data_IF_012425915390
#
_entry.id   IF_012425915390
#
_cell.length_a   1.000
_cell.length_b   1.000
_cell.length_c   1.000
_cell.angle_alpha   90.00
_cell.angle_beta   90.00
_cell.angle_gamma   90.00
#
_symmetry.space_group_name_H-M   'P 1'
#
loop_
_entity.id
_entity.type
_entity.pdbx_description
1 polymer ?
#
# COMPACT_ATOMS: atom_id res chain seq x y z
N UNK A 1 -15.74 24.56 -8.35
CA UNK A 1 -13.81 24.40 -8.36
C UNK A 1 -13.75 22.95 -8.37
N UNK A 2 -13.22 22.29 -9.58
CA UNK A 2 -12.91 20.59 -9.64
C UNK A 2 -12.10 20.50 -9.15
N UNK A 3 -11.39 19.64 -7.99
CA UNK A 3 -10.22 19.63 -8.54
C UNK A 3 -10.17 17.97 -8.38
N UNK A 4 -9.78 18.32 -10.04
CA UNK A 4 -9.11 16.80 -10.71
C UNK A 4 -7.77 16.18 -10.37
N UNK A 5 -8.24 15.24 -9.85
CA UNK A 5 -7.29 14.21 -9.33
C UNK A 5 -6.97 13.28 -10.39
N UNK A 6 -5.86 13.41 -11.32
CA UNK A 6 -5.75 12.40 -12.55
C UNK A 6 -4.89 11.15 -11.57
N UNK A 7 -5.27 10.14 -12.35
CA UNK A 7 -4.53 8.56 -11.55
C UNK A 7 -2.61 8.32 -12.12
N UNK A 8 -2.63 9.64 -12.93
CA UNK A 8 -1.41 9.63 -13.52
C UNK A 8 -0.34 10.61 -12.45
N UNK A 9 -0.95 11.50 -11.57
CA UNK A 9 0.10 12.38 -10.71
C UNK A 9 1.23 12.16 -10.02
N UNK A 10 1.16 10.78 -10.60
CA UNK A 10 2.73 10.37 -9.40
C UNK A 10 3.65 9.24 -10.72
N UNK A 11 3.50 9.36 -11.77
CA UNK A 11 4.20 8.97 -12.88
C UNK A 11 5.14 10.39 -13.88
N UNK A 12 4.66 11.75 -13.06
CA UNK A 12 5.10 12.75 -13.92
C UNK A 12 5.36 13.87 -12.70
N UNK A 13 5.91 13.51 -11.65
CA UNK A 13 6.84 14.67 -11.04
C UNK A 13 8.50 14.37 -10.89
N UNK A 14 9.34 14.92 -11.56
CA UNK A 14 10.98 15.04 -11.57
C UNK A 14 11.04 16.17 -9.85
N UNK A 15 10.65 15.45 -8.79
CA UNK A 15 10.68 16.12 -7.77
C UNK A 15 12.17 15.39 -7.17
N UNK A 16 13.05 16.15 -6.94
CA UNK A 16 14.89 15.73 -6.74
C UNK A 16 14.49 14.92 -5.42
N UNK A 17 14.42 13.54 -5.52
CA UNK A 17 14.26 12.43 -4.77
C UNK A 17 15.28 11.31 -5.42
N UNK A 18 16.42 12.08 -4.57
CA UNK A 18 17.59 10.30 -4.82
C UNK A 18 17.37 9.35 -4.43
N UNK A 19 16.87 8.51 -5.98
CA UNK A 19 16.79 7.10 -5.53
C UNK A 19 17.77 6.18 -4.73
N UNK A 20 16.96 5.43 -3.61
CA UNK A 20 17.81 4.85 -3.08
C UNK A 20 18.36 3.38 -3.70
N UNK A 21 19.37 3.09 -4.49
CA UNK A 21 19.50 2.47 -5.43
C UNK A 21 20.05 0.97 -4.32
N UNK A 22 18.72 0.30 -3.89
CA UNK A 22 19.52 -1.24 -3.13
C UNK A 22 19.89 -2.21 -4.63
N UNK A 23 20.96 -2.31 -5.15
CA UNK A 23 21.07 -3.59 -5.82
C UNK A 23 20.77 -4.49 -5.05
N UNK A 24 19.78 -5.50 -6.03
CA UNK A 24 19.68 -7.13 -5.70
C UNK A 24 19.83 -7.55 -7.32
N UNK A 25 20.92 -8.65 -7.45
CA UNK A 25 21.42 -9.34 -8.56
C UNK A 25 20.52 -8.79 -9.98
N UNK A 26 21.53 -8.57 -10.99
CA UNK A 26 21.63 -8.88 -11.78
C UNK A 26 20.34 -8.40 -13.06
N UNK A 27 19.60 -7.08 -12.61
CA UNK A 27 19.04 -6.16 -13.45
C UNK A 27 19.08 -4.57 -12.53
N UNK A 28 19.16 -4.11 -13.36
CA UNK A 28 18.67 -2.44 -12.50
C UNK A 28 17.23 -2.17 -12.18
N UNK A 29 16.65 -2.87 -11.66
CA UNK A 29 15.26 -2.69 -11.20
C UNK A 29 15.46 -1.26 -10.41
N UNK A 30 14.89 -0.38 -11.19
CA UNK A 30 14.82 0.93 -10.19
C UNK A 30 13.67 0.61 -9.44
N UNK A 31 13.73 0.40 -8.09
CA UNK A 31 12.76 0.13 -7.05
C UNK A 31 12.61 2.03 -6.42
N UNK A 32 11.49 2.29 -6.32
CA UNK A 32 10.43 3.36 -6.64
C UNK A 32 10.17 3.36 -4.74
N UNK A 33 10.87 4.29 -4.06
CA UNK A 33 9.92 4.49 -2.94
C UNK A 33 8.89 4.75 -2.97
N UNK A 34 7.81 5.00 -2.42
CA UNK A 34 6.78 6.04 -2.08
C UNK A 34 6.78 6.82 -1.62
N UNK A 35 6.33 7.71 -2.04
CA UNK A 35 6.57 9.27 -1.50
C UNK A 35 5.91 9.74 -0.23
N UNK A 36 4.62 9.08 -0.16
CA UNK A 36 3.71 9.05 1.04
C UNK A 36 3.97 8.05 2.14
N UNK A 37 4.33 6.98 1.62
CA UNK A 37 4.19 5.50 2.52
C UNK A 37 5.72 4.74 2.45
N UNK A 38 6.29 6.08 3.32
CA UNK A 38 7.60 5.54 3.28
C UNK A 38 7.84 6.11 5.30
N UNK A 39 7.43 5.56 5.96
CA UNK A 39 7.89 5.62 7.73
C UNK A 39 9.27 5.56 7.85
N UNK A 40 10.03 6.39 8.12
CA UNK A 40 11.34 6.36 9.01
C UNK A 40 11.61 5.34 9.82
N UNK A 41 10.52 5.11 10.97
CA UNK A 41 10.43 3.97 11.73
C UNK A 41 9.59 2.92 11.41
N UNK A 42 9.44 2.86 9.73
CA UNK A 42 8.48 1.51 9.64
C UNK A 42 9.57 0.17 9.38
N UNK A 43 8.94 -1.00 9.84
CA UNK A 43 9.89 -1.69 9.94
C UNK A 43 9.57 -3.04 9.42
N UNK A 44 8.45 -2.97 8.09
CA UNK A 44 8.51 -3.91 7.10
C UNK A 44 8.48 -3.37 5.74
N UNK A 45 8.60 -4.13 4.91
CA UNK A 45 8.51 -3.71 3.37
C UNK A 45 7.51 -4.13 2.89
N UNK A 46 6.80 -4.02 2.07
CA UNK A 46 5.91 -4.33 1.26
C UNK A 46 6.29 -4.26 -0.47
N UNK A 47 6.28 -4.79 -1.17
CA UNK A 47 6.87 -4.76 -2.45
C UNK A 47 5.91 -5.05 -3.87
N UNK A 48 5.47 -4.03 -4.98
CA UNK A 48 4.62 -4.01 -5.30
C UNK A 48 5.28 -4.02 -6.88
N UNK A 49 5.23 -4.30 -7.80
CA UNK A 49 6.35 -4.44 -9.30
C UNK A 49 7.33 -3.69 -8.61
N UNK A 50 7.67 -2.75 -9.14
CA UNK A 50 9.24 -1.77 -8.71
C UNK A 50 8.62 -0.58 -7.67
N UNK A 51 7.27 -1.03 -6.80
CA UNK A 51 6.75 0.56 -6.13
C UNK A 51 7.08 -0.55 -4.60
N UNK A 52 7.78 0.60 -3.55
CA UNK A 52 8.00 0.12 -2.27
C UNK A 52 8.13 0.77 -1.66
N UNK A 53 6.85 0.08 -0.46
CA UNK A 53 6.19 0.27 0.80
C UNK A 53 6.97 0.24 1.92
N UNK A 54 7.47 1.19 3.03
CA UNK A 54 7.72 0.83 3.80
C UNK A 54 7.22 1.33 5.32
N UNK A 55 6.48 0.76 5.91
CA UNK A 55 5.51 0.62 6.85
C UNK A 55 5.23 -0.35 8.03
N UNK A 56 4.09 -0.29 8.81
CA UNK A 56 4.50 -0.52 10.28
C UNK A 56 3.61 -2.06 10.36
N UNK A 57 4.73 -3.28 10.58
CA UNK A 57 4.30 -4.42 10.96
C UNK A 57 2.78 -4.78 11.65
N UNK A 58 3.07 -4.03 13.02
CA UNK A 58 2.14 -3.97 14.18
C UNK A 58 0.38 -3.53 13.46
N UNK A 59 -0.03 -2.37 12.33
CA UNK A 59 -0.56 -1.79 11.94
C UNK A 59 -1.49 -2.73 10.65
N UNK A 60 -0.45 -3.40 9.92
CA UNK A 60 -0.84 -3.80 9.05
C UNK A 60 -1.37 -5.42 9.59
N UNK A 61 -0.41 -5.88 10.73
CA UNK A 61 -1.04 -7.27 11.57
C UNK A 61 -1.95 -7.20 12.13
N UNK A 62 -2.34 -5.92 12.70
CA UNK A 62 -3.65 -5.89 13.29
C UNK A 62 -4.90 -5.56 12.39
N UNK A 63 -4.63 -5.04 11.35
CA UNK A 63 -6.00 -4.78 10.52
C UNK A 63 -6.19 -6.50 9.51
N UNK A 64 -5.31 -6.90 9.07
CA UNK A 64 -4.74 -8.09 8.35
C UNK A 64 -4.29 -9.33 8.86
N UNK A 65 -5.33 -10.39 8.64
CA UNK A 65 -4.40 -11.69 9.22
C UNK A 65 -3.59 -12.71 8.18
N UNK A 66 -4.21 -11.22 6.92
CA UNK A 66 -3.16 -12.32 5.79
C UNK A 66 -2.12 -11.78 6.02
N UNK A 67 -1.42 -10.32 5.91
CA UNK A 67 -0.68 -9.64 6.41
C UNK A 67 0.50 -10.41 8.02
N UNK A 68 -0.12 -10.22 8.29
CA UNK A 68 0.68 -11.28 9.57
C UNK A 68 0.98 -12.21 9.56
N UNK A 69 0.30 -13.23 8.88
CA UNK A 69 0.93 -14.60 8.58
C UNK A 69 2.05 -14.56 7.48
N UNK A 70 1.83 -13.64 6.43
CA UNK A 70 2.96 -13.32 5.42
C UNK A 70 4.34 -12.69 5.73
N UNK A 71 4.54 -12.04 7.38
CA UNK A 71 5.36 -11.73 7.97
C UNK A 71 6.07 -12.68 8.65
N UNK A 72 5.19 -13.65 9.34
CA UNK A 72 5.84 -14.31 10.15
C UNK A 72 6.66 -15.60 8.98
N UNK A 73 6.11 -15.86 8.12
CA UNK A 73 6.44 -16.55 6.90
C UNK A 73 8.09 -15.87 6.58
N UNK A 74 7.83 -14.35 6.56
CA UNK A 74 8.89 -13.67 5.86
C UNK A 74 10.22 -13.44 7.19
N UNK A 75 9.91 -13.32 8.30
CA UNK A 75 10.58 -14.02 9.59
C UNK A 75 11.54 -15.13 9.27
N UNK A 76 11.01 -16.07 9.27
CA UNK A 76 11.31 -17.93 8.97
C UNK A 76 12.12 -17.62 7.65
N UNK A 77 12.25 -17.11 6.91
CA UNK A 77 13.06 -17.30 5.63
C UNK A 77 13.91 -15.79 5.56
N UNK A 78 15.39 -15.94 6.74
CA UNK A 78 16.45 -15.23 7.28
C UNK A 78 16.71 -14.65 5.78
N UNK A 79 16.83 -15.32 4.69
CA UNK A 79 17.16 -14.54 3.23
C UNK A 79 16.53 -13.46 2.40
N UNK A 80 15.15 -13.28 2.80
CA UNK A 80 14.09 -11.73 2.26
C UNK A 80 13.70 -10.58 3.13
N UNK A 81 15.46 -10.34 3.72
CA UNK A 81 15.42 -8.80 4.65
C UNK A 81 15.87 -7.83 3.44
N UNK A 82 15.30 -6.73 3.42
CA UNK A 82 16.59 -5.68 2.57
C UNK A 82 16.13 -4.01 3.22
N UNK A 83 17.06 -4.00 3.96
CA UNK A 83 17.52 -2.69 4.87
C UNK A 83 17.05 -2.85 6.05
N UNK A 84 17.36 -4.35 6.31
CA UNK A 84 17.42 -5.26 7.52
C UNK A 84 15.72 -5.42 8.55
N UNK A 85 14.70 -4.91 7.03
CA UNK A 85 13.12 -5.17 7.53
C UNK A 85 12.97 -6.53 6.50
N UNK A 86 11.68 -7.41 7.29
CA UNK A 86 11.67 -8.21 5.97
C UNK A 86 10.81 -7.60 5.32
N UNK A 87 10.73 -8.05 3.76
CA UNK A 87 10.17 -7.77 2.66
C UNK A 87 9.28 -8.56 2.17
N UNK A 88 8.15 -8.49 1.57
CA UNK A 88 7.15 -9.10 1.04
C UNK A 88 6.56 -8.72 0.02
N UNK A 89 7.18 -9.74 -1.32
CA UNK A 89 6.55 -9.34 -2.61
C UNK A 89 4.72 -9.66 -2.63
N UNK A 90 4.13 -8.46 -3.64
CA UNK A 90 2.73 -8.49 -3.63
C UNK A 90 2.43 -8.04 -5.24
N UNK A 91 1.25 -9.15 -5.96
CA UNK A 91 1.06 -9.06 -6.99
C UNK A 91 0.05 -7.74 -7.71
N UNK A 92 0.20 -6.98 -6.18
CA UNK A 92 -1.13 -6.22 -6.36
C UNK A 92 -0.84 -5.53 -7.29
N UNK A 93 -1.66 -3.96 -7.65
CA UNK A 93 -1.55 -2.60 -8.09
C UNK A 93 -1.11 -1.62 -7.28
N UNK A 94 0.10 -1.30 -7.48
CA UNK A 94 0.86 0.13 -6.22
C UNK A 94 -0.15 0.96 -6.10
N UNK A 95 -1.31 1.71 -7.35
CA UNK A 95 -1.96 2.38 -7.13
C UNK A 95 -3.33 1.95 -5.71
N UNK A 96 -3.74 1.11 -6.05
CA UNK A 96 -4.88 -0.05 -5.08
C UNK A 96 -4.58 -0.04 -3.89
N UNK A 97 -2.99 -0.09 -3.66
CA UNK A 97 -2.08 -0.97 -2.83
C UNK A 97 -1.68 1.02 -1.84
N UNK A 98 -1.98 1.78 -2.42
CA UNK A 98 -1.68 2.96 -1.38
C UNK A 98 -3.30 3.63 -1.05
N UNK A 99 -4.09 3.39 -2.12
CA UNK A 99 -5.58 3.98 -1.24
C UNK A 99 -5.67 2.79 -0.15
N UNK A 100 -5.59 1.10 -0.60
CA UNK A 100 -5.82 0.36 0.67
C UNK A 100 -4.89 0.62 2.06
N UNK A 101 -3.81 1.13 2.14
CA UNK A 101 -2.73 1.54 3.36
C UNK A 101 -3.16 2.77 3.03
N UNK A 102 -3.51 3.69 2.85
CA UNK A 102 -3.79 5.48 3.25
C UNK A 102 -4.75 4.82 4.33
N UNK A 103 -5.88 4.01 3.75
CA UNK A 103 -7.52 3.80 4.85
C UNK A 103 -6.88 3.50 5.70
N UNK A 104 -5.65 2.13 5.97
CA UNK A 104 -5.62 1.83 6.97
C UNK A 104 -4.74 2.54 8.08
N UNK A 105 -3.96 3.48 7.68
CA UNK A 105 -3.13 4.47 8.46
C UNK A 105 -3.97 5.46 8.90
N UNK A 106 -5.44 6.47 7.91
CA UNK A 106 -5.88 7.27 8.59
C UNK A 106 -7.12 6.97 9.48
N UNK A 107 -7.08 5.32 10.16
CA UNK A 107 -7.91 5.20 11.37
C UNK A 107 -9.22 5.24 11.37
N UNK A 108 -10.24 5.36 9.93
CA UNK A 108 -11.62 5.40 9.81
C UNK A 108 -11.65 7.14 9.65
N UNK A 109 -10.38 7.79 9.73
CA UNK A 109 -10.93 9.19 9.63
C UNK A 109 -10.45 9.74 7.88
N UNK A 110 -10.54 9.18 7.06
CA UNK A 110 -10.30 9.33 5.62
C UNK A 110 -11.50 9.94 5.30
N UNK A 111 -11.98 11.12 4.35
CA UNK A 111 -13.24 11.26 3.90
C UNK A 111 -14.36 10.08 3.42
N UNK A 112 -13.69 9.14 2.68
CA UNK A 112 -13.66 8.06 2.12
C UNK A 112 -14.67 7.23 3.49
N UNK A 113 -14.37 7.02 4.32
CA UNK A 113 -14.74 6.14 5.71
C UNK A 113 -15.90 7.16 6.51
N UNK A 114 -15.76 8.40 6.01
CA UNK A 114 -16.77 9.23 6.96
C UNK A 114 -18.10 10.07 5.75
N UNK A 115 -17.74 10.50 4.92
CA UNK A 115 -18.60 10.82 3.85
C UNK A 115 -19.13 10.27 2.70
N UNK A 116 -19.92 9.31 3.02
CA UNK A 116 -21.58 8.61 1.23
C UNK A 116 -20.92 9.16 0.17
N UNK A 117 -20.69 10.48 0.08
CA UNK A 117 -20.99 11.53 -0.88
C UNK A 117 -19.29 11.90 -1.33
N UNK A 118 -18.49 11.64 -0.44
CA UNK A 118 -16.56 11.52 -0.82
C UNK A 118 -16.58 10.81 -2.35
N UNK A 119 -16.49 12.17 -3.32
CA UNK A 119 -15.97 11.37 -4.76
C UNK A 119 -14.86 10.63 -4.92
N UNK A 120 -15.18 9.39 -5.08
CA UNK A 120 -14.51 8.39 -5.62
C UNK A 120 -14.61 7.37 -6.90
N UNK A 121 -13.75 6.96 -7.60
CA UNK A 121 -14.12 6.49 -9.07
C UNK A 121 -13.90 4.75 -8.71
N UNK A 122 -15.29 4.30 -9.34
CA UNK A 122 -15.36 3.12 -9.51
C UNK A 122 -14.52 2.11 -9.54
N UNK A 123 -13.17 2.59 -10.48
CA UNK A 123 -12.04 1.40 -10.21
C UNK A 123 -11.62 1.56 -9.25
N UNK A 124 -11.19 2.68 -8.29
CA UNK A 124 -10.91 2.72 -6.89
C UNK A 124 -11.36 1.91 -6.15
N UNK A 125 -12.36 2.28 -6.00
CA UNK A 125 -13.29 1.31 -4.72
C UNK A 125 -13.65 -0.09 -5.33
N UNK A 126 -13.77 -0.44 -6.25
CA UNK A 126 -13.56 -1.98 -6.31
C UNK A 126 -12.20 -2.21 -5.73
N UNK A 127 -11.52 -1.57 -6.61
CA UNK A 127 -9.41 -2.10 -5.53
C UNK A 127 -9.56 -2.61 -4.37
N UNK A 128 -10.12 -1.26 -3.65
CA UNK A 128 -10.23 -0.91 -2.19
C UNK A 128 -10.96 -2.78 -1.89
N UNK A 129 -12.26 -2.94 -2.55
CA UNK A 129 -13.01 -4.25 -1.93
C UNK A 129 -12.13 -5.48 -2.49
N UNK A 130 -11.76 -5.31 -3.68
CA UNK A 130 -10.93 -6.91 -3.72
C UNK A 130 -9.64 -6.89 -2.99
N UNK A 131 -8.63 -5.66 -2.72
CA UNK A 131 -7.43 -5.72 -1.42
C UNK A 131 -7.95 -6.01 -0.35
N UNK A 132 -9.35 -5.75 0.38
CA UNK A 132 -9.86 -5.86 1.51
C UNK A 132 -10.52 -7.44 2.05
N UNK A 133 -10.43 -7.50 0.96
CA UNK A 133 -10.90 -8.98 0.73
C UNK A 133 -9.89 -10.15 1.11
N UNK A 134 -9.04 -9.87 -0.25
CA UNK A 134 -8.03 -10.56 -0.17
C UNK A 134 -6.97 -10.66 1.19
N UNK A 135 -6.96 -9.29 1.65
CA UNK A 135 -6.56 -9.22 3.24
C UNK A 135 -6.90 -9.63 3.86
N UNK A 136 -8.30 -10.52 4.21
CA UNK A 136 -8.85 -10.11 5.12
C UNK A 136 -9.54 -8.66 6.39
N UNK A 137 -9.74 -7.37 5.56
CA UNK A 137 -9.60 -6.56 6.17
C UNK A 137 -11.39 -6.14 5.70
N UNK A 138 -12.34 -6.97 7.17
CA UNK A 138 -14.16 -6.60 7.15
C UNK A 138 -14.03 -5.37 7.07
N UNK A 139 -13.62 -4.27 7.64
CA UNK A 139 -14.25 -2.84 7.83
C UNK A 139 -14.31 -2.18 6.68
N UNK A 140 -13.10 -2.20 5.95
CA UNK A 140 -12.70 -1.58 4.83
C UNK A 140 -14.17 -2.17 3.57
N UNK A 141 -13.63 -3.74 3.64
CA UNK A 141 -14.54 -4.30 2.58
C UNK A 141 -15.96 -4.33 2.81
N UNK A 142 -16.29 -3.76 4.38
CA UNK A 142 -17.74 -3.45 4.24
C UNK A 142 -18.39 -2.42 3.55
N UNK A 143 -17.63 -1.05 4.13
CA UNK A 143 -17.37 0.16 3.81
C UNK A 143 -17.59 0.43 2.23
N UNK A 144 -16.45 -0.35 1.72
CA UNK A 144 -16.13 -0.20 -0.07
C UNK A 144 -17.19 -0.64 -0.80
N UNK A 145 -17.88 -1.82 -0.13
CA UNK A 145 -18.98 -2.65 -0.59
C UNK A 145 -20.36 -1.84 -0.67
N UNK A 146 -20.33 -0.54 0.39
CA UNK A 146 -21.36 0.57 0.35
C UNK A 146 -21.26 1.01 -0.38
N UNK A 147 -20.22 1.45 -1.04
CA UNK A 147 -19.60 2.34 -1.92
C UNK A 147 -20.03 1.94 -3.45
N UNK A 148 -20.50 0.80 -3.83
CA UNK A 148 -20.44 0.29 -5.59
C UNK A 148 -22.00 -0.11 -5.54
N UNK A 149 -23.06 -0.20 -4.72
CA UNK A 149 -24.11 0.07 -4.35
C UNK A 149 -24.88 1.35 -4.92
#
# INVERSE_FOLDING_TARGET
>A
MDVDISPDAWTNRETSLSPDFVTVGQGVEEHLQHPQLWFEDGNVLVISRNVWFKLHRGILSRFSSVFRDMFQLADADAGHHIQHCPAVDVTDDPAHLHLFFTLLYDGGRHPFLLDPHWPMEFGDARGVVLLASKYDVQHLRTEALRRLE
#
